data_IF_715869719670
#
_entry.id   IF_715869719670
#
_cell.length_a   1.000
_cell.length_b   1.000
_cell.length_c   1.000
_cell.angle_alpha   90.00
_cell.angle_beta   90.00
_cell.angle_gamma   90.00
#
_symmetry.space_group_name_H-M   'P 1'
#
loop_
_entity.id
_entity.type
_entity.pdbx_description
1 polymer ?
#
# COMPACT_ATOMS: atom_id res chain seq x y z
N UNK A 1 -24.54 15.52 8.60
CA UNK A 1 -23.08 16.65 8.04
C UNK A 1 -21.82 15.38 7.50
N UNK A 2 -21.90 14.51 6.59
CA UNK A 2 -21.18 13.71 5.89
C UNK A 2 -19.66 14.55 5.49
N UNK A 3 -18.94 14.65 6.36
CA UNK A 3 -17.61 15.19 6.02
C UNK A 3 -16.71 14.20 5.13
N UNK A 4 -16.71 14.47 3.47
CA UNK A 4 -15.38 13.67 3.25
C UNK A 4 -14.19 13.60 3.28
N UNK A 5 -13.94 12.64 3.38
CA UNK A 5 -12.71 11.71 3.66
C UNK A 5 -11.79 12.86 3.19
N UNK A 6 -10.67 12.79 3.73
CA UNK A 6 -9.57 13.67 3.31
C UNK A 6 -8.88 12.44 2.26
N UNK A 7 -8.05 12.72 0.87
CA UNK A 7 -7.06 12.10 0.56
C UNK A 7 -6.45 11.15 0.83
N UNK A 8 -5.43 11.93 2.16
CA UNK A 8 -4.72 10.97 3.02
C UNK A 8 -5.29 10.32 3.86
N UNK A 9 -6.70 10.43 4.21
CA UNK A 9 -7.21 9.39 5.35
C UNK A 9 -7.84 8.15 4.06
N UNK A 10 -8.02 8.51 2.45
CA UNK A 10 -8.38 7.83 1.83
C UNK A 10 -7.48 7.06 1.79
N UNK A 11 -5.91 7.32 1.51
CA UNK A 11 -4.68 6.15 1.31
C UNK A 11 -4.64 5.65 2.31
N UNK A 12 -4.66 5.90 3.35
CA UNK A 12 -4.51 5.28 4.60
C UNK A 12 -5.28 3.87 4.62
N UNK A 13 -6.96 4.32 4.89
CA UNK A 13 -7.55 3.35 4.57
C UNK A 13 -7.32 2.04 3.70
N UNK A 14 -6.65 2.51 2.72
CA UNK A 14 -6.58 1.90 0.87
C UNK A 14 -5.25 1.10 1.57
N UNK A 15 -4.80 1.48 2.57
CA UNK A 15 -3.30 0.86 2.73
C UNK A 15 -3.61 -0.54 4.21
N UNK A 16 -4.57 0.27 4.62
CA UNK A 16 -5.10 -0.83 5.86
C UNK A 16 -5.61 -1.99 5.20
N UNK A 17 -6.72 -1.77 4.44
CA UNK A 17 -7.49 -2.61 3.59
C UNK A 17 -6.63 -3.23 2.34
N UNK A 18 -5.38 -3.41 2.56
CA UNK A 18 -4.32 -3.49 1.66
C UNK A 18 -3.65 -4.88 2.45
N UNK A 19 -3.32 -4.51 3.96
CA UNK A 19 -2.42 -5.37 4.67
C UNK A 19 -4.12 -6.19 5.31
N UNK A 20 -4.91 -6.15 5.58
CA UNK A 20 -5.82 -6.79 5.76
C UNK A 20 -6.18 -7.85 4.60
N UNK A 21 -5.76 -7.66 3.99
CA UNK A 21 -5.69 -8.36 2.18
C UNK A 21 -4.68 -9.74 2.09
N UNK A 22 -3.74 -9.18 2.88
CA UNK A 22 -2.55 -9.65 2.79
C UNK A 22 -2.38 -10.79 3.98
N UNK A 23 -3.35 -10.27 5.15
CA UNK A 23 -3.97 -11.33 6.24
C UNK A 23 -4.33 -12.63 5.97
N UNK A 24 -5.70 -12.26 5.03
CA UNK A 24 -6.34 -13.18 4.84
C UNK A 24 -5.53 -14.14 3.49
N UNK A 25 -4.55 -14.21 3.36
CA UNK A 25 -4.18 -15.37 2.73
C UNK A 25 -3.64 -16.45 3.13
N UNK A 26 -3.87 -17.31 3.40
CA UNK A 26 -2.77 -18.94 3.56
C UNK A 26 -1.51 -18.37 4.20
N UNK A 27 -1.26 -18.45 5.48
CA UNK A 27 -0.31 -18.57 6.37
C UNK A 27 1.25 -18.72 5.49
N UNK A 28 1.22 -19.45 4.51
CA UNK A 28 2.48 -19.98 3.73
C UNK A 28 2.22 -19.37 2.73
N UNK A 29 1.87 -18.45 2.22
CA UNK A 29 1.77 -17.68 1.08
C UNK A 29 2.88 -16.52 1.04
N UNK A 30 3.09 -16.06 1.91
CA UNK A 30 4.16 -14.79 2.38
C UNK A 30 5.08 -15.55 2.97
N UNK A 31 5.31 -16.91 3.46
CA UNK A 31 6.62 -17.48 3.48
C UNK A 31 7.98 -16.92 2.52
N UNK A 32 8.83 -16.39 3.42
CA UNK A 32 9.84 -15.94 2.96
C UNK A 32 9.99 -14.26 2.61
N UNK A 33 8.90 -13.69 2.67
CA UNK A 33 7.92 -12.15 2.52
C UNK A 33 8.16 -11.68 4.16
N UNK A 34 8.30 -12.73 5.07
CA UNK A 34 7.69 -12.13 6.47
C UNK A 34 7.96 -11.06 6.90
N UNK A 35 9.23 -10.83 6.52
CA UNK A 35 10.09 -9.55 6.78
C UNK A 35 9.46 -8.14 6.48
N UNK A 36 9.43 -8.57 5.06
CA UNK A 36 8.66 -7.39 4.28
C UNK A 36 7.52 -6.94 4.61
N UNK A 37 6.49 -7.81 4.50
CA UNK A 37 5.08 -8.07 5.69
C UNK A 37 4.89 -7.09 6.65
N UNK A 38 6.00 -7.48 7.89
CA UNK A 38 5.55 -7.52 9.10
C UNK A 38 6.37 -5.68 9.28
N UNK A 39 7.48 -5.50 8.18
CA UNK A 39 7.81 -3.97 8.00
C UNK A 39 6.67 -3.19 7.74
N UNK A 40 6.38 -3.38 6.26
CA UNK A 40 5.06 -2.88 5.45
C UNK A 40 3.77 -2.75 6.54
N UNK A 41 3.54 -3.53 7.29
CA UNK A 41 2.61 -3.20 8.23
C UNK A 41 2.73 -2.21 9.17
N UNK A 42 4.41 -2.22 10.15
CA UNK A 42 4.40 -1.11 10.70
C UNK A 42 4.48 0.16 10.25
N UNK A 43 4.87 0.61 8.75
CA UNK A 43 4.43 1.85 8.29
C UNK A 43 3.53 2.03 8.46
N UNK A 44 2.22 1.01 8.00
CA UNK A 44 1.14 1.56 8.01
C UNK A 44 0.58 1.77 8.80
N UNK A 45 0.91 1.49 10.24
CA UNK A 45 0.14 1.36 11.54
C UNK A 45 0.73 2.78 11.78
N UNK A 46 2.19 3.05 11.39
CA UNK A 46 2.58 5.09 11.92
C UNK A 46 1.97 5.38 10.89
N UNK A 47 1.13 5.35 9.77
CA UNK A 47 0.72 5.93 9.25
C UNK A 47 1.92 6.41 8.04
N UNK A 48 3.46 6.08 7.80
CA UNK A 48 4.31 6.13 6.81
C UNK A 48 4.16 5.65 6.20
N UNK A 49 2.79 6.01 5.24
CA UNK A 49 2.88 5.42 4.41
C UNK A 49 3.12 6.20 2.67
N UNK A 50 3.54 7.42 2.83
CA UNK A 50 3.93 8.17 1.72
C UNK A 50 5.43 8.37 1.40
N UNK A 51 6.07 7.54 2.36
CA UNK A 51 7.36 7.26 1.99
C UNK A 51 7.65 6.48 1.33
N UNK A 52 8.83 6.19 0.40
CA UNK A 52 9.57 5.65 -0.39
C UNK A 52 9.78 4.28 0.44
N UNK A 53 10.07 3.87 1.55
CA UNK A 53 10.07 2.69 1.91
C UNK A 53 8.81 1.58 2.17
N UNK A 54 7.55 2.63 2.69
CA UNK A 54 6.37 1.73 1.70
C UNK A 54 6.24 1.39 0.69
N UNK A 55 6.60 2.04 -0.37
CA UNK A 55 6.34 1.62 -1.93
C UNK A 55 7.38 0.53 -2.27
N UNK A 56 8.66 0.57 -1.92
CA UNK A 56 9.59 -0.09 -2.00
C UNK A 56 8.82 -1.68 -1.60
N UNK A 57 8.88 -1.86 -0.16
CA UNK A 57 8.37 -2.62 0.62
C UNK A 57 7.24 -3.71 -0.25
N UNK A 58 6.44 -3.26 -0.44
CA UNK A 58 5.18 -3.14 -0.72
C UNK A 58 5.67 -3.87 -2.41
N UNK A 59 6.26 -3.14 -3.36
CA UNK A 59 6.76 -3.58 -4.44
C UNK A 59 7.19 -5.06 -4.13
N UNK A 60 7.94 -5.28 -3.08
CA UNK A 60 8.84 -6.51 -3.15
C UNK A 60 7.78 -7.52 -2.37
N UNK A 61 6.87 -7.12 -1.93
CA UNK A 61 5.38 -8.20 -1.48
C UNK A 61 5.42 -8.74 -2.59
N UNK A 62 4.90 -7.67 -3.37
CA UNK A 62 4.04 -8.16 -5.07
C UNK A 62 5.23 -8.87 -5.94
N UNK A 63 6.56 -8.90 -6.10
CA UNK A 63 7.82 -9.54 -6.59
C UNK A 63 7.48 -11.00 -5.75
N UNK A 64 7.44 -11.26 -4.74
CA UNK A 64 7.52 -12.51 -3.86
C UNK A 64 5.64 -13.01 -4.47
N UNK A 65 4.73 -12.05 -3.97
CA UNK A 65 2.98 -13.04 -4.79
C UNK A 65 3.26 -13.44 -6.08
N UNK A 66 4.03 -12.53 -6.70
CA UNK A 66 3.39 -12.90 -8.43
C UNK A 66 4.74 -14.14 -9.05
N UNK A 67 5.33 -14.58 -7.61
CA UNK A 67 6.39 -15.78 -7.80
C UNK A 67 5.34 -17.44 -8.06
N UNK A 68 4.44 -17.33 -6.86
CA UNK A 68 3.25 -18.15 -6.30
C UNK A 68 2.34 -18.44 -6.97
N UNK A 69 2.34 -19.47 -7.28
CA UNK A 69 0.76 -19.84 -8.58
C UNK A 69 -0.03 -20.43 -7.74
N UNK A 70 -0.54 -19.71 -7.30
CA UNK A 70 -2.40 -20.18 -6.78
C UNK A 70 -3.35 -21.12 -7.05
N UNK A 71 -3.17 -22.35 -6.19
CA UNK A 71 -4.70 -23.11 -6.56
C UNK A 71 -5.88 -22.07 -6.97
N UNK A 72 -6.98 -23.28 -7.30
CA UNK A 72 -8.29 -22.69 -7.82
C UNK A 72 -9.07 -21.93 -6.33
N UNK A 73 -8.59 -22.69 -5.25
CA UNK A 73 -9.45 -22.40 -3.98
C UNK A 73 -8.70 -21.22 -3.01
N UNK A 74 -7.64 -20.23 -3.87
CA UNK A 74 -6.79 -19.51 -3.11
C UNK A 74 -6.81 -18.10 -4.10
N UNK A 75 -6.76 -18.39 -5.69
CA UNK A 75 -6.53 -17.77 -6.73
C UNK A 75 -7.21 -16.39 -6.79
N UNK A 76 -8.58 -16.51 -6.16
CA UNK A 76 -9.30 -14.96 -6.14
C UNK A 76 -8.72 -13.93 -4.87
N UNK A 77 -8.36 -14.76 -4.01
CA UNK A 77 -8.39 -14.03 -2.82
C UNK A 77 -6.74 -13.14 -3.22
N UNK A 78 -5.87 -14.40 -3.71
CA UNK A 78 -4.40 -13.85 -3.83
C UNK A 78 -4.34 -12.87 -4.95
N UNK A 79 -5.10 -12.86 -6.12
CA UNK A 79 -5.38 -11.42 -7.29
C UNK A 79 -5.95 -10.60 -6.42
N UNK A 80 -6.79 -10.39 -5.74
CA UNK A 80 -7.26 -9.27 -4.51
C UNK A 80 -6.39 -8.89 -3.66
N UNK A 81 -5.46 -9.39 -2.81
CA UNK A 81 -4.42 -9.08 -2.35
C UNK A 81 -3.32 -8.18 -3.19
N UNK A 82 -3.14 -8.65 -3.92
CA UNK A 82 -1.79 -8.40 -5.37
C UNK A 82 -3.02 -7.01 -5.56
N UNK A 83 -3.90 -6.86 -6.35
CA UNK A 83 -4.41 -5.96 -6.73
C UNK A 83 -4.72 -4.40 -5.59
N UNK A 84 -4.97 -5.14 -4.55
CA UNK A 84 -5.63 -3.86 -3.75
C UNK A 84 -3.98 -3.32 -2.95
N UNK A 85 -3.04 -4.24 -2.99
CA UNK A 85 -1.61 -3.38 -2.75
C UNK A 85 -0.69 -2.93 -3.68
N UNK A 86 -1.50 -3.25 -5.15
CA UNK A 86 -0.65 -2.20 -6.30
C UNK A 86 -1.60 -0.70 -6.16
N UNK A 87 -2.72 -1.07 -5.68
CA UNK A 87 -3.83 0.05 -5.56
C UNK A 87 -3.16 1.16 -4.73
N UNK A 88 -2.93 1.08 -3.67
CA UNK A 88 -2.18 1.30 -2.44
C UNK A 88 -0.93 2.28 -2.42
N UNK A 89 0.01 1.62 -3.31
CA UNK A 89 1.35 2.37 -3.72
C UNK A 89 1.13 3.24 -4.76
N UNK A 90 0.27 2.83 -5.72
CA UNK A 90 0.08 3.54 -6.79
C UNK A 90 -0.97 5.21 -6.06
N UNK A 91 -1.47 4.93 -5.40
CA UNK A 91 -2.64 5.96 -4.49
C UNK A 91 -0.96 7.19 -3.58
N UNK A 92 -0.46 6.15 -2.84
CA UNK A 92 0.81 6.65 -1.74
C UNK A 92 1.61 7.40 -2.80
N UNK A 93 1.82 7.35 -4.49
CA UNK A 93 3.08 7.65 -5.15
C UNK A 93 1.82 8.89 -5.53
N UNK A 94 0.91 8.61 -5.87
CA UNK A 94 0.40 10.43 -6.47
C UNK A 94 0.20 10.75 -5.67
N UNK A 95 -0.19 10.56 -4.97
CA UNK A 95 -0.54 11.90 -3.13
C UNK A 95 0.85 12.68 -2.86
N UNK A 96 2.06 11.54 -2.79
CA UNK A 96 3.08 12.26 -2.54
C UNK A 96 3.50 13.00 -3.79
N UNK A 97 3.26 13.09 -5.21
CA UNK A 97 3.49 13.93 -5.87
C UNK A 97 2.35 14.93 -5.74
N UNK A 98 1.54 14.99 -5.40
CA UNK A 98 0.49 16.24 -5.96
C UNK A 98 1.26 17.01 -4.69
N UNK A 99 1.02 16.45 -3.04
CA UNK A 99 1.58 16.84 -1.83
C UNK A 99 2.89 18.09 -2.76
N UNK A 100 3.82 17.38 -3.35
CA UNK A 100 5.12 17.78 -3.25
C UNK A 100 4.82 19.17 -4.43
N UNK A 101 3.94 18.52 -5.29
CA UNK A 101 3.79 20.05 -6.70
C UNK A 101 3.04 21.68 -5.63
N UNK A 102 2.16 21.29 -4.27
CA UNK A 102 1.30 21.80 -3.89
C UNK A 102 2.48 22.79 -2.97
N UNK A 103 3.21 22.31 -2.30
CA UNK A 103 4.15 22.46 -1.59
C UNK A 103 5.00 23.96 -2.66
N UNK A 104 5.57 23.45 -3.85
CA UNK A 104 6.69 23.77 -4.84
C UNK A 104 5.69 25.11 -5.09
N UNK A 105 4.21 25.22 -5.37
CA UNK A 105 3.38 26.28 -5.64
C UNK A 105 3.36 27.42 -4.65
N UNK A 106 3.41 27.10 -3.74
CA UNK A 106 3.48 27.93 -2.17
C UNK A 106 4.43 28.27 -2.58
N UNK A 107 5.59 27.79 -2.51
CA UNK A 107 6.63 28.56 -2.04
C UNK A 107 6.68 29.39 -3.57
N UNK A 108 6.35 29.35 -4.66
CA UNK A 108 6.95 30.09 -5.51
C UNK A 108 5.81 31.40 -6.15
N UNK A 109 4.65 31.23 -4.71
CA UNK A 109 3.69 32.31 -4.90
C UNK A 109 4.01 33.26 -3.59
N UNK A 110 4.96 32.86 -2.73
CA UNK A 110 5.15 33.61 -1.24
C UNK A 110 6.66 34.48 -2.15
N UNK A 111 7.04 34.03 -2.82
CA UNK A 111 8.82 34.29 -3.36
C UNK A 111 8.26 36.02 -4.39
#
# INVERSE_FOLDING_TARGET
MFQQPSRIDTVNTMTSAAIDALDALPADALRGAEFDRDFCERLVIKGDVFGEDFREVGAEILRHLARIEPDETIAREFDSAMRRLRCAINASYRLAVDLGVEQRTAIRRAA
#
